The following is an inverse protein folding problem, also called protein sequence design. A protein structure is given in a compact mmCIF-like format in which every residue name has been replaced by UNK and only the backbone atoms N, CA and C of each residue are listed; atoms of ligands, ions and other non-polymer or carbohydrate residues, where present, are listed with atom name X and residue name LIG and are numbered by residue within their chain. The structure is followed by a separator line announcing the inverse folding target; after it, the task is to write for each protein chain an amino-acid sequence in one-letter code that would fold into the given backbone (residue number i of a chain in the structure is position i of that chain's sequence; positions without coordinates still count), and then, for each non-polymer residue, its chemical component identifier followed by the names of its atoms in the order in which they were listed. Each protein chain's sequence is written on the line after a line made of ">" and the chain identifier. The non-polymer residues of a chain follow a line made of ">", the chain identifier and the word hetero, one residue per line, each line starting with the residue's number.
data_IF_698681063803
#
_entry.id   IF_698681063803
#
_cell.length_a   1.000
_cell.length_b   1.000
_cell.length_c   1.000
_cell.angle_alpha   90.00
_cell.angle_beta   90.00
_cell.angle_gamma   90.00
#
_symmetry.space_group_name_H-M   'P 1'
#
loop_
_entity.id
_entity.type
_entity.pdbx_description
1 polymer ?
#
# COMPACT_ATOMS: atom_id res chain seq x y z
N UNK A 1 12.19 14.57 -10.47
CA UNK A 1 12.49 13.62 -9.82
C UNK A 1 12.12 11.97 -10.13
N UNK A 2 10.44 12.14 -10.12
CA UNK A 2 10.04 11.19 -10.83
C UNK A 2 10.60 10.69 -12.14
N UNK A 3 10.96 11.57 -13.20
CA UNK A 3 11.49 11.05 -14.71
C UNK A 3 12.70 10.47 -14.19
N UNK A 4 13.30 10.97 -13.55
CA UNK A 4 14.96 10.13 -13.27
C UNK A 4 14.81 9.04 -12.89
N UNK A 5 14.16 8.65 -11.50
CA UNK A 5 13.77 7.59 -11.10
C UNK A 5 12.97 6.45 -12.06
N UNK A 6 12.20 6.72 -12.87
CA UNK A 6 11.69 5.80 -13.95
C UNK A 6 12.78 5.37 -14.55
N UNK A 7 13.97 6.12 -14.69
CA UNK A 7 14.76 5.35 -15.78
C UNK A 7 15.82 4.34 -15.04
N UNK A 8 16.44 4.44 -13.83
CA UNK A 8 16.61 3.58 -12.92
C UNK A 8 16.18 2.74 -12.10
N UNK A 9 15.07 2.72 -11.37
CA UNK A 9 14.17 1.70 -11.07
C UNK A 9 12.71 1.91 -11.11
N UNK A 10 12.42 1.39 -12.21
CA UNK A 10 11.05 0.86 -12.66
C UNK A 10 10.06 0.59 -11.95
N UNK A 11 10.56 -0.22 -10.60
CA UNK A 11 9.88 -0.90 -9.66
C UNK A 11 9.34 0.27 -8.76
N UNK A 12 9.71 1.41 -8.50
CA UNK A 12 9.32 2.25 -7.61
C UNK A 12 8.29 3.16 -8.36
N UNK A 13 8.60 2.93 -9.37
CA UNK A 13 7.53 3.78 -10.26
C UNK A 13 6.10 3.40 -10.12
N UNK A 14 6.28 1.90 -10.55
CA UNK A 14 4.95 1.13 -10.64
C UNK A 14 4.02 0.77 -9.50
N UNK A 15 4.66 1.14 -8.24
CA UNK A 15 4.43 0.95 -6.91
C UNK A 15 3.85 2.23 -6.83
N UNK A 16 4.02 3.53 -6.86
CA UNK A 16 3.85 4.96 -6.58
C UNK A 16 2.33 5.21 -7.70
N UNK A 17 2.67 4.49 -8.64
CA UNK A 17 1.22 4.74 -9.31
C UNK A 17 -0.05 3.63 -8.97
N UNK A 18 0.62 2.57 -8.63
CA UNK A 18 -0.19 1.13 -8.21
C UNK A 18 -0.77 2.06 -6.42
N UNK A 19 -0.25 2.59 -5.40
CA UNK A 19 -0.48 3.51 -4.40
C UNK A 19 -1.34 4.24 -4.39
N UNK A 20 -1.35 5.60 -5.58
CA UNK A 20 -2.41 6.61 -5.98
C UNK A 20 -4.01 5.41 -6.54
N UNK A 21 -3.87 4.48 -7.45
CA UNK A 21 -5.17 3.62 -8.25
C UNK A 21 -5.53 2.74 -6.67
N UNK A 22 -5.04 2.49 -5.57
CA UNK A 22 -5.58 1.62 -4.58
C UNK A 22 -6.58 2.85 -3.69
N UNK A 23 -5.71 3.52 -3.38
CA UNK A 23 -6.54 4.77 -2.13
C UNK A 23 -7.50 5.44 -3.62
N UNK A 24 -7.47 5.41 -4.95
CA UNK A 24 -8.96 5.80 -5.58
C UNK A 24 -10.09 4.72 -5.78
N UNK A 25 -9.37 3.68 -6.08
CA UNK A 25 -10.75 2.68 -5.97
C UNK A 25 -11.41 1.97 -4.42
N UNK A 26 -10.58 2.44 -3.20
CA UNK A 26 -11.15 1.95 -2.25
C UNK A 26 -11.84 3.31 -1.86
N UNK A 27 -11.89 4.35 -2.15
CA UNK A 27 -12.70 5.18 -1.78
C UNK A 27 -13.71 5.32 -2.79
N UNK A 28 -13.62 4.96 -4.02
CA UNK A 28 -15.01 4.75 -4.94
C UNK A 28 -15.64 3.89 -4.52
N UNK A 29 -14.61 2.43 -3.73
CA UNK A 29 -15.37 1.34 -3.88
C UNK A 29 -16.25 2.01 -1.87
N UNK A 30 -16.27 2.56 -1.11
CA UNK A 30 -16.67 2.89 -0.11
C UNK A 30 -17.54 3.59 0.04
N UNK A 31 -17.75 4.58 -1.29
CA UNK A 31 -18.83 5.77 -2.04
C UNK A 31 -20.13 4.54 -2.27
N UNK A 32 -19.63 3.48 -3.40
CA UNK A 32 -20.69 2.77 -4.03
C UNK A 32 -20.77 1.22 -3.87
N UNK A 33 -20.64 1.29 -2.83
CA UNK A 33 -20.41 -0.35 -2.30
C UNK A 33 -22.00 -0.73 -2.30
N UNK A 34 -23.02 0.25 -2.09
CA UNK A 34 -24.73 -0.06 -2.23
C UNK A 34 -25.14 -0.33 -3.85
N UNK A 35 -24.35 0.33 -4.73
CA UNK A 35 -24.57 -0.19 -5.65
C UNK A 35 -23.45 -1.30 -6.31
N UNK A 36 -23.99 -2.85 -6.36
CA UNK A 36 -23.48 -3.83 -6.35
C UNK A 36 -22.84 -4.24 -7.71
N UNK A 37 -23.47 -3.48 -8.74
CA UNK A 37 -22.81 -3.36 -10.13
C UNK A 37 -21.68 -2.90 -9.80
N UNK A 38 -21.75 -1.62 -9.46
CA UNK A 38 -20.17 -0.95 -9.64
C UNK A 38 -19.62 -1.00 -8.34
N UNK A 39 -19.66 -1.65 -7.04
CA UNK A 39 -18.91 -1.97 -6.64
C UNK A 39 -17.89 -3.37 -7.02
N UNK A 40 -18.71 -4.11 -7.38
CA UNK A 40 -18.12 -5.07 -8.22
C UNK A 40 -17.12 -4.73 -8.72
N UNK A 41 -16.89 -3.89 -9.88
CA UNK A 41 -15.84 -3.80 -10.45
C UNK A 41 -14.61 -2.99 -9.92
N UNK A 42 -14.99 -2.16 -8.74
CA UNK A 42 -13.67 -1.82 -7.52
C UNK A 42 -12.97 -3.02 -7.01
N UNK A 43 -14.29 -3.74 -6.28
CA UNK A 43 -13.24 -5.28 -5.74
C UNK A 43 -12.37 -6.09 -7.06
N UNK A 44 -12.79 -5.99 -8.18
CA UNK A 44 -12.08 -6.67 -9.53
C UNK A 44 -10.80 -6.03 -9.30
N UNK A 45 -10.77 -4.60 -9.57
CA UNK A 45 -9.70 -3.92 -10.24
C UNK A 45 -8.99 -4.12 -8.70
N UNK A 46 -9.15 -3.86 -7.77
CA UNK A 46 -8.65 -4.22 -6.47
C UNK A 46 -7.91 -5.63 -6.32
N UNK A 47 -8.08 -5.98 -6.40
CA UNK A 47 -7.51 -7.62 -6.52
C UNK A 47 -6.33 -7.83 -7.29
N UNK A 48 -6.71 -7.12 -8.82
CA UNK A 48 -5.80 -7.22 -9.84
C UNK A 48 -4.54 -6.45 -9.69
N UNK A 49 -4.96 -5.33 -8.74
CA UNK A 49 -4.00 -4.54 -8.88
C UNK A 49 -3.01 -4.74 -7.41
N UNK A 50 -3.75 -5.24 -6.68
CA UNK A 50 -2.76 -5.68 -5.30
C UNK A 50 -1.97 -7.05 -5.62
N UNK A 51 -2.42 -7.80 -6.48
CA UNK A 51 -1.54 -9.07 -7.01
C UNK A 51 -0.69 -8.46 -8.11
N UNK A 52 -0.57 -7.88 -9.08
CA UNK A 52 0.18 -7.03 -10.44
C UNK A 52 1.84 -6.82 -9.05
N UNK A 53 1.39 -5.01 -8.15
CA UNK A 53 2.09 -4.47 -7.46
C UNK A 53 2.69 -5.85 -6.57
N UNK A 54 2.01 -6.61 -6.14
CA UNK A 54 2.68 -7.14 -5.09
C UNK A 54 3.72 -8.89 -5.63
N UNK A 55 3.42 -8.83 -6.91
CA UNK A 55 4.27 -9.91 -7.74
C UNK A 55 5.53 -9.15 -7.95
N UNK A 56 5.68 -7.82 -8.23
CA UNK A 56 6.16 -6.80 -8.57
C UNK A 56 7.37 -6.43 -7.02
N UNK A 57 6.98 -6.39 -6.03
CA UNK A 57 7.53 -6.48 -4.66
C UNK A 57 6.53 -6.53 -3.79
N UNK A 58 7.02 -7.53 -3.18
CA UNK A 58 6.35 -7.94 -1.96
C UNK A 58 6.04 -6.70 -1.13
N UNK A 59 6.95 -6.12 -0.69
CA UNK A 59 6.63 -4.61 0.27
C UNK A 59 5.29 -3.76 0.08
N UNK A 60 4.86 -3.98 -1.36
CA UNK A 60 3.61 -3.43 -1.45
C UNK A 60 2.53 -3.82 -0.41
N UNK A 61 2.52 -4.92 -0.31
CA UNK A 61 1.31 -5.38 1.01
C UNK A 61 1.59 -4.95 2.46
N UNK A 62 2.53 -4.87 2.38
CA UNK A 62 2.80 -3.86 3.76
C UNK A 62 2.80 -2.55 3.55
N UNK A 63 3.25 -1.74 2.45
CA UNK A 63 2.74 -0.09 2.49
C UNK A 63 0.76 0.03 2.41
N UNK A 64 0.42 -1.11 1.79
CA UNK A 64 -1.11 -0.73 2.21
C UNK A 64 -1.53 -0.85 3.48
N UNK A 65 -0.88 -0.97 4.58
CA UNK A 65 -1.30 -1.06 6.03
C UNK A 65 -1.74 0.01 6.58
N UNK A 66 -1.28 1.44 6.48
CA UNK A 66 -1.87 2.39 6.90
C UNK A 66 -3.59 2.75 5.97
N UNK A 67 -3.15 2.96 4.91
CA UNK A 67 -4.41 3.24 4.27
C UNK A 67 -5.68 2.02 4.68
N UNK A 68 -5.62 0.88 4.72
CA UNK A 68 -6.62 -0.54 5.24
C UNK A 68 -6.45 0.10 6.59
N UNK A 69 -5.54 0.50 7.65
CA UNK A 69 -6.24 0.98 8.64
C UNK A 69 -7.58 2.51 8.41
N UNK A 70 -7.21 3.36 8.17
CA UNK A 70 -7.52 4.53 7.72
C UNK A 70 -9.08 4.05 6.67
N UNK A 71 -9.58 3.34 6.21
CA UNK A 71 -10.25 2.76 5.50
C UNK A 71 -11.29 1.87 6.65
N UNK A 72 -11.01 1.18 7.61
CA UNK A 72 -11.66 0.68 8.54
C UNK A 72 -11.81 1.80 9.93
N UNK A 73 -10.80 2.86 10.04
CA UNK A 73 -11.51 3.95 10.82
C UNK A 73 -12.51 4.67 10.21
N UNK A 74 -12.50 4.93 9.04
CA UNK A 74 -13.63 5.58 8.38
C UNK A 74 -15.16 4.57 8.25
N UNK A 75 -15.25 3.37 7.67
CA UNK A 75 -15.69 2.39 8.45
C UNK A 75 -16.47 2.43 9.51
N UNK A 76 -15.57 2.51 10.39
CA UNK A 76 -16.15 2.17 12.23
C UNK A 76 -16.64 3.39 13.21
N UNK A 77 -15.89 4.42 12.87
CA UNK A 77 -15.55 5.77 13.55
C UNK A 77 -16.32 6.39 12.80
N UNK A 78 -16.02 7.42 11.64
CA UNK A 78 -16.03 8.46 10.76
C UNK A 78 -17.19 8.79 10.00
N UNK A 79 -17.50 7.52 9.54
CA UNK A 79 -18.73 7.48 8.34
C UNK A 79 -19.02 8.60 7.39
N UNK A 80 -17.94 9.49 7.10
CA UNK A 80 -17.92 10.82 6.37
C UNK A 80 -18.20 9.73 5.02
N UNK A 81 -17.27 8.66 4.66
CA UNK A 81 -17.16 8.67 3.30
C UNK A 81 -17.63 7.83 2.73
N UNK A 82 -18.24 6.79 3.79
CA UNK A 82 -19.34 6.00 3.01
C UNK A 82 -20.40 6.05 3.13
N UNK A 83 -21.51 5.26 1.79
CA UNK A 83 -22.85 5.54 1.96
C UNK A 83 -23.76 5.32 3.07
N UNK A 84 -25.10 5.97 3.31
CA UNK A 84 -25.34 5.65 4.33
C UNK A 84 -26.63 4.26 4.20
N UNK A 85 -25.97 3.40 3.23
CA UNK A 85 -26.46 1.94 2.68
C UNK A 85 -25.47 0.72 2.70
N UNK A 86 -24.21 1.66 3.31
CA UNK A 86 -22.85 0.62 3.39
C UNK A 86 -23.62 -0.60 3.82
N UNK A 87 -23.26 -1.88 3.85
CA UNK A 87 -23.17 -3.37 4.07
C UNK A 87 -21.90 -3.83 4.60
N UNK A 88 -21.68 -3.68 6.47
CA UNK A 88 -20.54 -4.87 6.75
C UNK A 88 -21.06 -6.75 5.99
N UNK A 89 -21.66 -6.63 5.78
CA UNK A 89 -21.75 -8.19 5.33
C UNK A 89 -21.47 -8.08 3.94
N UNK A 90 -21.77 -6.98 2.79
CA UNK A 90 -21.22 -7.03 1.37
C UNK A 90 -20.00 -7.06 1.76
N UNK A 91 -19.23 -6.09 2.54
CA UNK A 91 -17.62 -5.95 2.70
C UNK A 91 -16.97 -7.04 3.14
N UNK A 92 -17.72 -8.11 3.79
CA UNK A 92 -17.01 -9.08 4.26
C UNK A 92 -16.90 -10.06 2.53
N UNK A 93 -17.98 -10.17 2.05
CA UNK A 93 -18.03 -11.09 0.63
C UNK A 93 -16.99 -10.45 -0.22
N UNK A 94 -16.82 -9.25 -0.19
CA UNK A 94 -16.12 -8.11 -1.38
C UNK A 94 -14.71 -8.28 -1.16
N UNK A 95 -14.46 -8.54 0.72
CA UNK A 95 -13.33 -9.16 1.26
C UNK A 95 -12.59 -10.18 0.51
N UNK A 96 -13.45 -11.41 0.57
CA UNK A 96 -12.67 -12.80 -0.06
C UNK A 96 -12.89 -12.30 -1.13
N UNK A 97 -13.81 -12.09 -2.08
CA UNK A 97 -13.60 -11.92 -3.75
C UNK A 97 -12.67 -11.28 -3.96
N UNK A 98 -12.51 -10.21 -3.49
CA UNK A 98 -10.82 -9.44 -3.88
C UNK A 98 -9.41 -10.22 -3.21
N UNK A 99 -10.01 -10.96 -2.27
CA UNK A 99 -8.73 -12.32 -1.52
C UNK A 99 -8.49 -13.43 -3.05
N UNK A 100 -10.04 -13.70 -3.35
CA UNK A 100 -9.53 -14.20 -4.13
C UNK A 100 -8.98 -14.41 -5.94
N UNK A 101 -9.14 -13.10 -6.02
CA UNK A 101 -8.56 -12.80 -7.24
C UNK A 101 -7.16 -12.62 -6.83
N UNK A 102 -6.85 -11.40 -6.09
CA UNK A 102 -5.63 -11.51 -5.86
C UNK A 102 -5.22 -12.41 -5.95
N UNK A 103 -4.88 -13.92 -5.02
CA UNK A 103 -4.72 -14.98 -5.29
C UNK A 103 -4.32 -15.73 -6.03
N UNK A 104 -5.64 -15.71 -7.07
CA UNK A 104 -5.38 -16.38 -8.29
C UNK A 104 -4.45 -15.81 -9.28
N UNK A 105 -4.76 -15.20 -9.22
CA UNK A 105 -3.20 -14.20 -10.22
C UNK A 105 -2.22 -14.33 -10.24
N UNK A 106 -1.46 -14.39 -8.30
CA UNK A 106 -0.45 -14.72 -7.96
C UNK A 106 0.21 -15.75 -8.46
N UNK A 107 -0.45 -17.00 -8.36
CA UNK A 107 -0.75 -18.45 -8.85
C UNK A 107 -0.89 -18.44 -9.96
N UNK A 108 -1.15 -17.52 -11.20
CA UNK A 108 -1.41 -17.93 -12.35
C UNK A 108 0.73 -16.94 -13.13
N UNK A 109 0.90 -16.13 -12.37
CA UNK A 109 1.90 -15.37 -12.99
C UNK A 109 3.35 -15.95 -11.88
N UNK A 110 3.13 -15.90 -10.87
CA UNK A 110 4.14 -16.71 -9.93
C UNK A 110 4.62 -17.58 -9.46
N UNK A 111 5.89 -18.50 -10.42
CA UNK A 111 6.26 -19.76 -10.27
C UNK A 111 6.46 -19.96 -8.99
N UNK A 112 6.92 -19.26 -7.91
CA UNK A 112 7.40 -19.71 -6.21
C UNK A 112 5.63 -19.86 -5.39
N UNK A 113 4.57 -19.66 -6.12
CA UNK A 113 3.70 -19.86 -5.22
C UNK A 113 3.14 -21.40 -5.96
N UNK A 114 3.51 -22.07 -6.62
CA UNK A 114 3.31 -23.15 -7.16
C UNK A 114 3.77 -24.19 -6.76
N UNK A 115 5.21 -24.08 -6.13
CA UNK A 115 5.74 -25.07 -4.96
C UNK A 115 4.41 -25.02 -3.78
N UNK A 116 4.03 -24.32 -3.23
CA UNK A 116 3.46 -24.27 -2.28
C UNK A 116 1.67 -23.76 -1.86
N UNK A 117 0.73 -24.18 -3.05
CA UNK A 117 0.09 -22.79 -2.99
C UNK A 117 -0.99 -22.62 -1.77
N UNK A 118 -1.02 -23.66 -1.04
CA UNK A 118 -1.93 -23.71 0.69
C UNK A 118 -1.15 -22.63 1.27
N UNK A 119 -0.11 -22.67 1.43
CA UNK A 119 1.68 -22.02 2.47
C UNK A 119 1.35 -20.78 2.45
N UNK A 120 1.85 -20.53 0.89
CA UNK A 120 2.05 -19.30 0.32
C UNK A 120 1.74 -18.01 1.02
N UNK A 121 0.76 -17.99 1.17
CA UNK A 121 0.18 -17.09 2.05
C UNK A 121 0.49 -16.66 3.43
N UNK A 122 0.95 -17.63 4.01
CA UNK A 122 1.69 -17.82 5.21
C UNK A 122 2.99 -17.24 5.41
N UNK A 123 3.75 -17.89 3.91
CA UNK A 123 4.92 -17.22 3.59
C UNK A 123 5.08 -15.57 3.58
N UNK A 124 4.21 -15.10 3.04
CA UNK A 124 4.03 -13.71 2.86
C UNK A 124 4.09 -12.93 3.90
N UNK A 125 2.65 -13.35 4.73
CA UNK A 125 2.91 -12.49 6.14
C UNK A 125 3.81 -12.97 6.52
N UNK A 126 4.55 -14.41 7.15
CA UNK A 126 5.94 -13.95 7.68
C UNK A 126 7.26 -13.38 7.14
N UNK A 127 7.09 -13.44 6.24
CA UNK A 127 8.48 -12.36 5.23
C UNK A 127 7.93 -11.08 5.42
N UNK A 128 6.95 -10.41 5.61
CA UNK A 128 6.85 -8.96 5.91
C UNK A 128 7.17 -8.59 7.03
N UNK A 129 6.99 -10.30 7.94
CA UNK A 129 6.77 -9.17 8.95
C UNK A 129 8.53 -9.54 9.77
N UNK A 130 9.00 -10.33 9.32
CA UNK A 130 10.13 -10.68 9.89
C UNK A 130 11.64 -9.96 9.02
N UNK A 131 10.98 -8.63 8.41
CA UNK A 131 12.12 -8.23 7.81
C UNK A 131 13.09 -8.75 6.82
N UNK A 132 13.07 -10.00 6.35
CA UNK A 132 14.12 -10.30 5.55
C UNK A 132 14.79 -9.78 4.38
N UNK A 133 13.66 -8.68 4.22
CA UNK A 133 13.25 -7.83 2.99
C UNK A 133 14.37 -7.03 2.96
N UNK A 134 15.30 -6.73 4.33
CA UNK A 134 16.04 -5.48 4.32
C UNK A 134 17.50 -5.88 3.50
N UNK A 135 17.70 -7.15 3.33
CA UNK A 135 18.66 -8.16 2.77
C UNK A 135 19.48 -7.38 1.77
N UNK A 136 18.93 -6.14 1.14
CA UNK A 136 19.46 -5.51 -0.12
C UNK A 136 20.46 -4.89 -0.14
N UNK A 137 21.05 -4.24 0.99
CA UNK A 137 21.73 -3.48 1.26
C UNK A 137 22.62 -3.38 2.35
N UNK A 138 23.84 -3.94 2.81
CA UNK A 138 24.12 -3.73 4.29
C UNK A 138 24.31 -2.09 4.79
N UNK A 139 24.32 -1.45 4.36
CA UNK A 139 24.47 -0.10 4.82
C UNK A 139 23.79 1.00 4.54
N UNK A 140 23.79 2.11 5.24
CA UNK A 140 23.04 3.24 4.67
C UNK A 140 23.35 4.45 5.18
N UNK A 141 23.56 5.22 4.34
CA UNK A 141 24.70 6.64 4.47
C UNK A 141 23.48 7.58 4.70
N UNK A 142 23.68 8.23 6.10
CA UNK A 142 23.24 9.29 6.45
C UNK A 142 24.24 10.26 7.19
N UNK A 143 24.34 11.34 6.66
CA UNK A 143 24.84 12.74 7.37
C UNK A 143 26.28 12.60 6.85
N UNK A 144 26.81 11.75 6.14
CA UNK A 144 28.22 11.29 6.17
C UNK A 144 28.88 10.32 6.49
N UNK A 145 28.28 9.91 7.73
CA UNK A 145 28.11 7.98 8.23
C UNK A 145 27.48 7.13 7.54
N UNK A 146 28.46 6.04 7.19
CA UNK A 146 27.35 4.50 6.97
C UNK A 146 27.15 4.15 8.49
N UNK A 147 25.80 3.11 8.57
CA UNK A 147 25.24 2.82 9.20
C UNK A 147 24.81 0.98 8.72
N UNK A 148 24.88 0.58 9.70
CA UNK A 148 24.38 -1.20 9.27
C UNK A 148 22.45 -0.91 8.99
N UNK A 149 22.12 -1.52 7.48
CA UNK A 149 20.90 -1.44 8.00
C UNK A 149 19.76 -1.63 9.08
N UNK A 150 20.26 -2.72 9.90
CA UNK A 150 19.59 -3.01 11.23
C UNK A 150 19.72 -1.82 12.08
N UNK A 151 20.85 -0.96 12.36
CA UNK A 151 21.26 -0.27 13.42
C UNK A 151 21.25 0.91 12.59
N UNK A 152 20.14 1.63 12.05
CA UNK A 152 19.46 2.91 11.76
C UNK A 152 19.36 3.64 12.66
N UNK A 153 19.46 4.95 12.86
CA UNK A 153 19.06 5.82 14.36
C UNK A 153 16.88 6.25 13.89
N UNK A 154 17.07 6.32 14.84
CA UNK A 154 15.53 6.74 14.85
C UNK A 154 15.06 7.77 13.90
N UNK A 155 16.70 9.14 13.61
CA UNK A 155 16.22 10.22 13.13
C UNK A 155 16.29 9.93 11.46
N UNK A 156 16.52 8.98 11.55
CA UNK A 156 16.76 8.75 9.72
C UNK A 156 15.43 8.83 8.81
N UNK A 157 14.28 8.67 9.50
CA UNK A 157 13.33 8.59 8.24
C UNK A 157 12.73 10.39 8.22
N UNK A 158 12.69 11.22 9.53
CA UNK A 158 12.99 12.46 9.20
C UNK A 158 13.59 13.10 8.21
N UNK A 159 15.41 12.39 8.72
CA UNK A 159 16.22 13.03 7.68
C UNK A 159 16.42 12.90 6.44
N UNK A 160 15.46 11.61 6.33
CA UNK A 160 15.17 10.85 4.97
C UNK A 160 14.40 11.90 3.72
N UNK A 161 13.40 12.10 4.64
CA UNK A 161 11.91 13.11 5.07
C UNK A 161 12.61 14.28 3.95
N UNK A 162 13.27 15.18 4.94
CA UNK A 162 14.02 16.49 4.74
C UNK A 162 14.81 16.68 3.45
N UNK A 163 15.76 15.56 3.70
CA UNK A 163 16.35 15.87 2.50
C UNK A 163 16.19 14.93 0.94
N UNK A 164 15.46 14.02 0.68
CA UNK A 164 15.22 13.48 0.08
C UNK A 164 13.87 13.92 -1.21
N UNK A 165 13.15 14.48 0.13
CA UNK A 165 12.17 15.87 -0.66
C UNK A 165 11.84 16.45 -1.32
N UNK A 166 11.54 16.45 -2.14
CA UNK A 166 11.69 17.86 -3.05
C UNK A 166 10.66 19.28 -2.20
N UNK A 167 11.57 20.17 -2.46
CA UNK A 167 10.98 21.20 -1.14
C UNK A 167 9.22 21.53 -1.14
N UNK A 168 8.87 21.56 -2.42
CA UNK A 168 7.20 21.87 -2.82
C UNK A 168 6.85 20.44 -2.20
N UNK A 169 6.98 19.58 -2.28
CA UNK A 169 6.41 18.60 -1.45
C UNK A 169 6.51 18.76 -0.16
N UNK A 170 7.26 19.06 0.60
CA UNK A 170 7.38 19.82 2.10
C UNK A 170 6.48 20.76 2.86
N UNK A 171 6.57 21.96 1.64
CA UNK A 171 5.50 22.54 1.45
C UNK A 171 3.96 22.30 1.78
N UNK A 172 3.53 21.06 1.06
CA UNK A 172 2.47 20.56 1.08
C UNK A 172 1.87 19.66 2.03
N UNK A 173 2.75 19.19 2.26
CA UNK A 173 2.60 18.48 3.94
C UNK A 173 2.55 19.26 5.23
N UNK A 174 2.92 20.87 4.88
CA UNK A 174 3.25 21.82 6.14
C UNK A 174 1.78 21.96 5.88
N UNK A 175 1.28 22.23 4.67
CA UNK A 175 0.11 22.66 4.48
C UNK A 175 -1.04 21.81 4.66
N UNK A 176 -1.03 20.39 4.29
CA UNK A 176 -2.08 19.50 4.65
C UNK A 176 -1.98 19.38 6.30
N UNK A 177 -0.84 19.37 6.87
CA UNK A 177 -1.12 19.47 8.78
C UNK A 177 -1.84 20.87 9.18
N UNK A 178 -1.86 22.07 8.52
CA UNK A 178 -2.63 23.14 8.80
C UNK A 178 -3.77 22.92 8.50
N UNK A 179 -4.36 22.14 7.38
CA UNK A 179 -5.80 22.08 7.10
C UNK A 179 -6.07 21.04 7.79
N UNK A 180 -5.41 19.79 8.73
CA UNK A 180 -5.65 19.14 9.31
C UNK A 180 -6.19 19.77 10.74
N UNK A 181 -5.27 20.56 11.35
CA UNK A 181 -5.44 21.26 12.41
C UNK A 181 -6.63 22.50 12.65
N UNK A 182 -7.10 22.76 11.34
CA UNK A 182 -8.13 23.34 11.40
C UNK A 182 -9.30 22.40 11.46
N UNK A 183 -9.29 21.50 11.35
CA UNK A 183 -10.58 20.55 10.99
C UNK A 183 -10.90 19.89 12.81
N UNK A 184 -9.95 19.75 13.43
CA UNK A 184 -10.06 19.14 14.81
C UNK A 184 -10.69 20.32 15.78
#
# INVERSE_FOLDING_TARGET
>A
IFFGHMSFNGKDTIHAFSHVWMVYLILRYLKKQSIREKSNKYVIFLGLLAALSTGIQLLFLGSQIPITILAIIEIFFFKKIINKHFSRKNLLYDLIKCFLIFYSILILFWIDVHQNILIYPYYIIQEIFSGSFITGWPYNLINGNYYLSNDVPKSYLLINLFYKSPEYILILYLFFLVLILQQI
#
